data_IF_544951709786
#
_entry.id   IF_544951709786
#
_cell.length_a   1.000
_cell.length_b   1.000
_cell.length_c   1.000
_cell.angle_alpha   90.00
_cell.angle_beta   90.00
_cell.angle_gamma   90.00
#
_symmetry.space_group_name_H-M   'P 1'
#
loop_
_entity.id
_entity.type
_entity.pdbx_description
1 polymer ?
#
# COMPACT_ATOMS: atom_id res chain seq x y z
N UNK A 1 -31.07 18.55 14.06
CA UNK A 1 -31.10 18.49 12.71
C UNK A 1 -30.50 19.95 11.72
N UNK A 2 -29.72 19.60 10.76
CA UNK A 2 -29.29 20.48 9.58
C UNK A 2 -30.09 20.72 8.80
N UNK A 3 -30.18 21.87 8.41
CA UNK A 3 -30.85 22.52 7.14
C UNK A 3 -30.64 22.46 5.90
N UNK A 4 -30.94 22.46 4.96
CA UNK A 4 -30.54 22.78 3.22
C UNK A 4 -31.44 24.21 3.59
N UNK A 5 -30.18 25.20 3.41
CA UNK A 5 -31.03 26.92 3.58
C UNK A 5 -30.33 27.57 2.65
N UNK A 6 -30.71 28.23 2.23
CA UNK A 6 -30.34 29.60 1.06
C UNK A 6 -29.25 30.55 1.61
N UNK A 7 -29.54 30.74 3.45
CA UNK A 7 -28.84 31.59 4.06
C UNK A 7 -27.45 30.29 4.98
N UNK A 8 -26.23 30.96 4.63
CA UNK A 8 -25.37 30.10 5.14
C UNK A 8 -25.34 29.97 6.58
N UNK A 9 -25.79 31.15 7.57
CA UNK A 9 -25.77 31.08 9.02
C UNK A 9 -27.08 30.06 9.68
N UNK A 10 -28.09 29.96 8.91
CA UNK A 10 -29.37 29.13 9.06
C UNK A 10 -28.67 27.48 8.47
N UNK A 11 -27.99 27.95 7.85
CA UNK A 11 -27.68 26.08 7.31
C UNK A 11 -25.83 25.46 8.61
N UNK A 12 -25.78 26.23 9.22
CA UNK A 12 -25.04 26.14 10.33
C UNK A 12 -25.80 25.61 12.06
N UNK A 13 -27.43 26.13 11.89
CA UNK A 13 -27.92 26.36 12.78
C UNK A 13 -28.12 24.93 13.27
N UNK A 14 -28.86 24.78 14.51
CA UNK A 14 -29.26 23.39 15.12
C UNK A 14 -31.04 23.56 15.39
N UNK A 15 -31.36 22.65 14.30
CA UNK A 15 -32.59 22.73 14.77
C UNK A 15 -33.25 21.64 15.45
N UNK A 16 -34.35 21.83 16.08
CA UNK A 16 -34.67 20.82 16.72
C UNK A 16 -36.38 20.82 16.32
N UNK A 17 -36.56 19.52 16.06
CA UNK A 17 -38.06 19.35 16.27
C UNK A 17 -38.95 19.33 16.93
N UNK A 18 -39.99 20.16 17.64
CA UNK A 18 -40.31 19.87 18.63
C UNK A 18 -41.81 18.78 18.74
N UNK A 19 -42.07 18.39 19.68
CA UNK A 19 -43.25 17.22 19.90
C UNK A 19 -44.78 17.22 19.02
N UNK A 20 -45.26 18.73 19.38
CA UNK A 20 -46.60 19.50 18.65
C UNK A 20 -46.14 19.38 17.58
N UNK A 21 -45.20 19.25 16.50
CA UNK A 21 -44.73 19.82 15.03
C UNK A 21 -43.99 21.17 14.88
N UNK A 22 -43.85 20.91 13.67
CA UNK A 22 -42.85 22.38 13.43
C UNK A 22 -40.98 22.33 13.87
N UNK A 23 -40.42 23.01 13.57
CA UNK A 23 -39.19 23.49 13.83
C UNK A 23 -38.31 24.83 15.02
N UNK A 24 -37.36 24.51 15.59
CA UNK A 24 -37.72 25.62 16.32
C UNK A 24 -35.89 25.39 16.87
N UNK A 25 -34.66 26.49 16.43
CA UNK A 25 -33.76 26.47 16.71
C UNK A 25 -33.52 27.33 18.15
N UNK A 26 -32.70 27.16 18.86
CA UNK A 26 -32.09 27.80 19.88
C UNK A 26 -31.24 28.87 20.00
N UNK A 27 -30.36 28.93 18.82
CA UNK A 27 -29.66 30.19 18.30
C UNK A 27 -27.78 29.15 18.72
N UNK A 28 -28.21 27.98 19.10
CA UNK A 28 -26.85 26.92 18.92
C UNK A 28 -26.34 26.43 17.31
N UNK A 29 -25.28 26.81 17.41
CA UNK A 29 -24.69 26.49 15.73
C UNK A 29 -24.00 25.44 15.77
N UNK A 30 -23.74 24.46 14.87
CA UNK A 30 -22.35 22.94 14.69
C UNK A 30 -21.53 23.91 15.10
N UNK A 31 -20.43 22.91 15.78
CA UNK A 31 -19.01 22.92 15.51
C UNK A 31 -18.52 23.55 14.10
N UNK A 32 -17.39 24.29 14.41
CA UNK A 32 -16.74 24.13 13.11
C UNK A 32 -15.76 22.68 12.38
N UNK A 33 -16.00 22.79 11.18
CA UNK A 33 -15.95 21.42 10.54
C UNK A 33 -17.22 20.49 10.19
N UNK A 34 -18.44 20.71 10.89
CA UNK A 34 -19.60 20.21 10.27
C UNK A 34 -19.67 20.56 9.35
N UNK A 35 -19.95 19.03 8.34
CA UNK A 35 -20.51 19.30 6.67
C UNK A 35 -21.99 20.11 6.76
N UNK A 36 -21.74 21.11 5.66
CA UNK A 36 -23.06 21.70 5.83
C UNK A 36 -23.49 21.90 3.90
N UNK A 37 -24.74 22.34 3.92
CA UNK A 37 -24.83 22.71 2.36
C UNK A 37 -25.85 23.66 1.97
N UNK A 38 -25.73 24.96 1.36
CA UNK A 38 -26.47 25.73 1.04
C UNK A 38 -27.04 25.41 -0.91
N UNK A 39 -28.53 26.50 -0.70
CA UNK A 39 -28.82 25.89 -2.41
C UNK A 39 -27.82 26.33 -3.27
N UNK A 40 -27.09 27.09 -2.60
CA UNK A 40 -25.88 27.57 -4.15
C UNK A 40 -25.07 26.65 -3.96
N UNK A 41 -24.38 25.43 -3.14
CA UNK A 41 -23.10 24.53 -3.28
C UNK A 41 -24.04 22.92 -3.78
N UNK A 42 -24.98 23.05 -4.49
CA UNK A 42 -25.88 22.27 -4.75
C UNK A 42 -24.85 21.25 -5.93
N UNK A 43 -24.07 21.69 -6.10
CA UNK A 43 -22.75 20.64 -7.22
C UNK A 43 -21.28 20.45 -6.67
N UNK A 44 -20.75 19.63 -6.13
CA UNK A 44 -19.74 19.53 -6.19
C UNK A 44 -18.71 20.28 -5.04
N UNK A 45 -19.12 21.38 -4.28
CA UNK A 45 -18.20 21.98 -3.62
C UNK A 45 -18.44 21.33 -1.84
N UNK A 46 -17.26 21.20 -1.62
CA UNK A 46 -17.17 21.24 -0.15
C UNK A 46 -17.22 22.05 0.67
N UNK A 47 -18.30 22.11 1.71
CA UNK A 47 -18.95 23.39 2.54
C UNK A 47 -18.99 22.90 4.09
N UNK A 48 -18.16 23.55 4.82
CA UNK A 48 -18.21 23.45 6.08
C UNK A 48 -18.68 24.25 6.93
N UNK A 49 -19.04 24.47 8.10
CA UNK A 49 -19.37 24.91 9.25
C UNK A 49 -17.52 25.77 9.61
N UNK A 50 -18.08 27.58 9.94
CA UNK A 50 -17.13 27.70 10.06
C UNK A 50 -17.67 29.10 10.94
N UNK A 51 -17.43 29.39 12.13
CA UNK A 51 -17.97 30.17 13.37
C UNK A 51 -19.51 30.85 13.32
N UNK A 52 -20.35 29.44 13.16
CA UNK A 52 -21.51 29.39 12.56
C UNK A 52 -21.79 30.02 11.28
N UNK A 53 -21.27 30.29 10.22
CA UNK A 53 -21.47 29.74 8.77
C UNK A 53 -21.03 28.94 8.12
N UNK A 54 -22.40 28.51 7.17
CA UNK A 54 -21.54 27.60 6.26
C UNK A 54 -20.64 28.16 5.15
N UNK A 55 -19.42 27.89 5.03
CA UNK A 55 -18.52 28.47 3.94
C UNK A 55 -17.97 27.60 3.30
N UNK A 56 -18.10 27.75 1.80
CA UNK A 56 -17.53 27.15 0.33
C UNK A 56 -16.22 26.94 0.61
N UNK A 57 -15.92 25.61 0.39
CA UNK A 57 -14.13 25.82 0.41
C UNK A 57 -14.07 25.21 -0.95
N UNK A 58 -12.57 25.92 -1.83
CA UNK A 58 -12.55 25.84 -3.21
C UNK A 58 -10.82 25.44 -3.58
N UNK A 59 -10.86 24.70 -4.77
CA UNK A 59 -9.37 24.91 -4.75
C UNK A 59 -8.57 25.13 -5.63
N UNK A 60 -9.30 25.95 -6.09
CA UNK A 60 -9.10 26.94 -7.34
C UNK A 60 -9.11 28.33 -6.60
N UNK A 61 -7.18 28.71 -7.25
CA UNK A 61 -6.73 29.75 -6.77
C UNK A 61 -7.37 31.05 -7.39
N UNK A 62 -8.42 31.49 -8.27
CA UNK A 62 -9.15 32.55 -9.11
C UNK A 62 -10.28 32.75 -8.50
N UNK A 63 -10.80 32.76 -7.65
CA UNK A 63 -12.07 33.14 -6.71
C UNK A 63 -11.64 33.71 -5.47
N UNK A 64 -11.16 35.49 -5.50
CA UNK A 64 -10.84 36.05 -4.26
C UNK A 64 -12.06 36.23 -2.78
N UNK A 65 -12.68 35.58 -2.81
CA UNK A 65 -13.93 35.57 -2.10
C UNK A 65 -14.13 34.16 -0.86
N UNK A 66 -12.96 33.33 -1.27
CA UNK A 66 -13.85 31.84 -0.94
C UNK A 66 -12.58 31.90 0.03
N UNK A 67 -12.31 30.24 1.24
CA UNK A 67 -11.55 30.00 1.85
C UNK A 67 -11.30 29.43 1.18
N UNK A 68 -9.80 29.36 0.76
CA UNK A 68 -8.73 28.64 -0.07
C UNK A 68 -8.66 27.54 0.70
N UNK A 69 -8.57 26.50 0.10
CA UNK A 69 -8.06 25.03 0.96
C UNK A 69 -7.15 24.75 0.54
N UNK A 70 -5.96 24.61 1.66
CA UNK A 70 -4.08 24.06 1.51
C UNK A 70 -4.60 22.94 0.13
N UNK A 71 -3.54 23.96 -1.00
CA UNK A 71 -3.50 22.71 -2.07
C UNK A 71 -3.30 21.10 -2.15
N UNK A 72 -3.10 21.12 -0.73
CA UNK A 72 -3.02 19.17 -0.50
C UNK A 72 -3.88 18.80 -0.16
N UNK A 73 -4.86 19.09 0.34
CA UNK A 73 -5.93 18.68 0.55
C UNK A 73 -6.77 18.72 -0.12
N UNK A 74 -6.88 19.44 -1.40
CA UNK A 74 -7.53 19.36 -2.50
C UNK A 74 -7.33 18.14 -3.66
N UNK A 75 -8.62 17.75 -4.20
CA UNK A 75 -7.55 16.40 -5.11
C UNK A 75 -7.01 16.84 -6.36
N UNK A 76 -5.98 16.26 -6.39
CA UNK A 76 -4.74 16.90 -6.94
C UNK A 76 -5.35 16.02 -8.81
N UNK A 77 -6.51 16.99 -9.50
CA UNK A 77 -6.43 16.34 -10.55
C UNK A 77 -6.34 17.24 -11.37
N UNK A 78 -5.06 17.84 -11.47
CA UNK A 78 -4.20 18.22 -12.90
C UNK A 78 -3.02 16.97 -13.03
N UNK A 79 -3.42 16.36 -14.54
CA UNK A 79 -2.59 16.20 -15.05
C UNK A 79 -3.68 14.66 -16.34
N UNK A 80 -4.76 14.87 -16.62
CA UNK A 80 -4.66 14.58 -17.89
C UNK A 80 -6.63 14.80 -18.76
N UNK A 81 -5.94 16.04 -19.07
CA UNK A 81 -7.18 16.07 -20.23
C UNK A 81 -8.29 16.56 -20.07
N UNK A 82 -8.18 18.33 -19.47
CA UNK A 82 -9.77 19.20 -19.68
C UNK A 82 -9.70 19.48 -21.79
N UNK A 83 -10.11 18.20 -22.47
CA UNK A 83 -10.12 19.14 -24.11
C UNK A 83 -11.24 17.59 -24.02
N UNK A 84 -12.16 17.34 -23.75
CA UNK A 84 -13.44 16.43 -24.17
C UNK A 84 -14.88 16.91 -23.98
N UNK A 85 -15.13 18.30 -23.15
CA UNK A 85 -16.38 18.38 -22.85
C UNK A 85 -17.02 19.35 -24.19
N UNK A 86 -16.43 19.67 -24.99
CA UNK A 86 -17.47 19.93 -26.45
C UNK A 86 -17.39 19.33 -27.58
N UNK A 87 -17.00 17.98 -27.82
CA UNK A 87 -17.30 17.11 -29.28
C UNK A 87 -17.91 15.81 -28.21
N UNK A 88 -19.04 15.82 -28.67
CA UNK A 88 -19.61 14.24 -28.61
C UNK A 88 -18.71 12.95 -29.32
N UNK A 89 -17.78 13.33 -29.15
CA UNK A 89 -17.03 11.90 -29.51
C UNK A 89 -16.94 10.66 -28.31
N UNK A 90 -17.87 9.93 -28.01
CA UNK A 90 -17.95 8.76 -27.18
C UNK A 90 -16.82 8.17 -27.81
N UNK A 91 -15.57 7.86 -26.80
CA UNK A 91 -14.44 7.40 -27.20
C UNK A 91 -14.89 6.25 -26.31
N UNK A 92 -15.19 5.02 -26.88
CA UNK A 92 -15.83 3.66 -26.20
C UNK A 92 -14.45 3.01 -25.45
N UNK A 93 -13.67 3.92 -24.35
CA UNK A 93 -12.93 3.11 -23.43
C UNK A 93 -13.73 3.13 -22.11
N UNK A 94 -14.37 1.92 -21.80
CA UNK A 94 -15.19 2.09 -20.40
C UNK A 94 -13.91 1.50 -19.41
N UNK A 95 -13.20 2.70 -19.45
CA UNK A 95 -12.29 2.87 -17.86
C UNK A 95 -13.24 3.01 -16.96
N UNK A 96 -12.88 1.93 -16.29
CA UNK A 96 -13.70 1.94 -15.36
C UNK A 96 -12.85 2.98 -13.80
N UNK A 97 -13.93 3.62 -13.50
CA UNK A 97 -13.35 4.82 -12.40
C UNK A 97 -13.62 3.93 -11.06
N UNK A 98 -12.79 3.65 -10.68
CA UNK A 98 -11.78 3.23 -9.41
C UNK A 98 -12.32 4.73 -8.06
N UNK A 99 -13.02 3.64 -6.91
CA UNK A 99 -13.13 5.05 -6.30
C UNK A 99 -12.81 4.73 -5.17
N UNK A 100 -12.08 5.57 -4.03
CA UNK A 100 -11.36 4.83 -3.07
C UNK A 100 -11.97 4.49 -1.92
N UNK A 101 -12.40 3.26 -1.13
CA UNK A 101 -12.86 2.37 -0.22
C UNK A 101 -12.85 2.52 1.08
N UNK A 102 -10.96 2.46 1.20
CA UNK A 102 -10.32 2.26 2.75
C UNK A 102 -9.76 3.79 2.49
N UNK A 103 -8.46 4.28 3.38
CA UNK A 103 -7.78 4.73 3.50
C UNK A 103 -6.45 4.55 2.78
N UNK A 104 -5.54 5.24 2.92
CA UNK A 104 -4.09 4.39 2.56
C UNK A 104 -3.31 3.75 3.55
N UNK A 105 -2.85 2.35 3.53
CA UNK A 105 -2.44 1.77 4.58
C UNK A 105 -1.09 1.02 4.56
N UNK A 106 -0.01 1.39 5.04
CA UNK A 106 1.38 1.11 4.96
C UNK A 106 2.03 0.82 6.04
N UNK A 107 2.31 0.14 6.26
CA UNK A 107 3.34 -1.06 7.53
C UNK A 107 4.26 -0.43 7.73
N UNK A 108 5.74 0.50 7.60
CA UNK A 108 6.62 1.15 8.29
C UNK A 108 7.67 0.55 7.50
N UNK A 109 7.63 -0.32 6.74
CA UNK A 109 8.68 -1.01 6.02
C UNK A 109 9.21 -0.76 4.24
N UNK A 110 10.28 0.10 4.32
CA UNK A 110 10.75 0.23 3.22
C UNK A 110 12.04 -0.90 2.68
N UNK A 111 12.47 -1.30 1.13
CA UNK A 111 11.05 -0.29 0.05
C UNK A 111 10.05 -1.29 0.46
N UNK A 112 9.35 -0.51 -0.10
CA UNK A 112 7.89 -0.62 0.38
C UNK A 112 6.73 0.37 -0.02
N UNK A 113 5.63 -0.13 -0.11
CA UNK A 113 4.39 1.56 -0.34
C UNK A 113 3.10 0.80 0.28
N UNK A 114 2.20 1.77 0.40
CA UNK A 114 0.99 2.02 0.93
C UNK A 114 0.00 1.27 0.07
N UNK A 115 -1.03 0.58 0.29
CA UNK A 115 -2.03 0.28 -0.21
C UNK A 115 -3.76 0.74 0.23
N UNK A 116 -4.27 0.45 -0.56
CA UNK A 116 -5.79 0.70 0.01
C UNK A 116 -6.68 0.25 -0.78
N UNK A 117 -8.06 -0.35 -0.63
CA UNK A 117 -9.25 -0.73 -0.96
C UNK A 117 -9.87 0.08 -2.30
N UNK A 118 -10.26 -0.17 -3.28
CA UNK A 118 -10.96 0.25 -4.67
C UNK A 118 -12.30 -0.62 -5.00
N UNK A 119 -13.33 0.35 -5.23
CA UNK A 119 -14.58 0.05 -5.31
C UNK A 119 -14.88 1.01 -6.88
N UNK A 120 -15.31 0.19 -7.90
CA UNK A 120 -16.21 0.59 -9.00
C UNK A 120 -17.20 1.01 -8.78
N UNK A 121 -18.15 1.68 -9.46
CA UNK A 121 -19.27 2.22 -9.88
C UNK A 121 -19.77 1.67 -10.59
N UNK A 122 -20.32 0.76 -10.90
CA UNK A 122 -21.06 0.21 -12.61
C UNK A 122 -21.82 -0.81 -12.04
N UNK A 123 -23.28 -1.48 -12.55
CA UNK A 123 -23.91 -2.72 -12.78
C UNK A 123 -23.78 -3.46 -11.47
N UNK A 124 -22.26 -3.85 -12.05
CA UNK A 124 -21.97 -4.46 -10.37
C UNK A 124 -20.78 -4.02 -10.26
N UNK A 125 -20.26 -3.79 -8.95
CA UNK A 125 -20.29 -3.47 -8.06
C UNK A 125 -18.59 -3.93 -7.70
N UNK A 126 -17.16 -3.87 -8.32
CA UNK A 126 -16.43 -4.76 -8.11
C UNK A 126 -15.31 -4.31 -7.16
N UNK A 127 -14.46 -5.14 -6.00
CA UNK A 127 -13.43 -4.42 -5.54
C UNK A 127 -12.22 -4.88 -6.04
N UNK A 128 -11.27 -4.03 -6.01
CA UNK A 128 -9.69 -3.87 -6.21
C UNK A 128 -8.81 -3.52 -5.17
N UNK A 129 -7.61 -3.72 -5.04
CA UNK A 129 -6.53 -2.99 -4.50
C UNK A 129 -5.66 -2.07 -5.51
N UNK A 130 -5.76 -0.74 -4.94
CA UNK A 130 -4.99 -0.03 -5.44
C UNK A 130 -3.61 0.21 -4.73
N UNK A 131 -2.36 1.05 -5.63
CA UNK A 131 -1.52 1.15 -4.79
C UNK A 131 -1.75 3.26 -4.33
N UNK A 132 -1.11 3.74 -3.15
CA UNK A 132 -1.04 4.98 -2.77
C UNK A 132 0.35 5.28 -2.34
N UNK A 133 -0.06 6.34 -1.98
CA UNK A 133 1.47 6.81 -0.81
C UNK A 133 1.11 7.01 -0.17
N UNK A 134 1.99 6.77 0.62
CA UNK A 134 1.71 7.02 2.45
C UNK A 134 2.21 8.59 2.48
N UNK A 135 1.05 8.75 4.21
CA UNK A 135 1.38 10.42 4.39
C UNK A 135 2.60 10.26 4.89
N UNK A 136 3.75 11.11 5.01
CA UNK A 136 4.94 11.30 5.26
C UNK A 136 5.38 11.23 7.13
N UNK A 137 4.47 11.50 7.43
CA UNK A 137 4.33 11.58 9.16
C UNK A 137 3.63 10.52 9.29
N UNK A 138 3.57 9.07 8.86
CA UNK A 138 2.50 8.52 9.06
C UNK A 138 3.45 7.23 9.88
N UNK A 139 4.97 6.89 10.04
CA UNK A 139 5.81 6.38 10.65
C UNK A 139 7.27 6.59 11.55
N UNK A 140 7.03 6.49 12.76
CA UNK A 140 7.73 6.99 13.67
C UNK A 140 8.89 6.37 13.50
N UNK A 141 9.47 4.72 13.00
CA UNK A 141 10.21 4.11 12.79
C UNK A 141 9.94 3.09 11.56
N UNK A 142 10.76 3.53 10.49
CA UNK A 142 10.75 2.59 9.12
C UNK A 142 12.08 1.25 9.39
N UNK A 143 11.12 0.43 9.34
CA UNK A 143 11.93 -0.56 9.40
C UNK A 143 12.49 -1.54 7.87
N UNK A 144 13.82 -2.03 7.89
CA UNK A 144 13.89 -3.02 6.83
C UNK A 144 13.36 -3.66 6.62
N UNK A 145 12.90 -5.28 5.69
CA UNK A 145 12.59 -6.29 5.27
C UNK A 145 13.31 -7.12 6.21
N UNK A 146 14.67 -7.06 6.10
CA UNK A 146 15.59 -7.71 6.69
C UNK A 146 15.55 -7.41 8.42
N UNK A 147 15.15 -6.61 8.85
CA UNK A 147 14.92 -6.17 10.54
C UNK A 147 13.51 -6.36 10.66
N UNK A 148 12.45 -6.37 10.37
CA UNK A 148 11.13 -7.04 9.96
C UNK A 148 11.74 -9.04 10.31
N UNK A 149 12.36 -9.48 9.24
CA UNK A 149 12.36 -11.00 9.66
C UNK A 149 13.02 -11.01 10.73
N UNK A 150 14.30 -10.55 10.69
CA UNK A 150 15.03 -10.88 12.05
C UNK A 150 14.26 -10.85 13.33
N UNK A 151 12.88 -9.66 13.52
CA UNK A 151 12.35 -9.66 14.69
C UNK A 151 11.32 -10.82 14.78
N UNK A 152 10.97 -11.61 13.51
CA UNK A 152 10.15 -12.69 13.42
C UNK A 152 10.97 -13.85 14.00
N UNK A 153 12.09 -14.03 13.68
CA UNK A 153 12.96 -15.05 13.73
C UNK A 153 13.43 -15.21 15.15
N UNK A 154 13.69 -14.18 15.45
CA UNK A 154 14.14 -13.91 17.17
C UNK A 154 13.17 -14.42 18.47
N UNK A 155 11.71 -14.19 17.67
CA UNK A 155 10.47 -14.33 18.68
C UNK A 155 10.80 -16.63 18.33
N UNK A 156 10.70 -16.96 16.84
CA UNK A 156 10.53 -18.11 16.68
C UNK A 156 11.98 -18.86 17.30
N UNK A 157 12.97 -18.50 17.72
CA UNK A 157 14.16 -19.02 17.85
C UNK A 157 14.26 -18.86 19.84
N UNK A 158 13.25 -18.22 20.36
CA UNK A 158 12.99 -18.34 21.87
C UNK A 158 11.97 -19.86 21.63
N UNK A 159 11.35 -20.78 20.98
CA UNK A 159 10.75 -21.59 21.11
C UNK A 159 11.10 -22.84 19.96
N UNK A 160 11.29 -22.67 19.17
CA UNK A 160 12.23 -23.50 18.18
C UNK A 160 13.72 -23.37 18.28
N UNK A 161 14.27 -24.87 18.60
CA UNK A 161 15.84 -24.92 18.96
C UNK A 161 16.27 -24.76 17.24
N UNK A 162 17.16 -24.41 17.09
CA UNK A 162 18.25 -24.54 15.71
C UNK A 162 18.02 -23.33 14.74
N UNK A 163 17.59 -22.50 15.26
CA UNK A 163 17.66 -21.08 14.46
C UNK A 163 18.41 -20.31 15.10
N UNK A 164 18.93 -19.23 14.11
CA UNK A 164 20.25 -18.39 14.82
C UNK A 164 19.55 -17.05 15.15
N UNK A 165 18.03 -16.85 14.99
CA UNK A 165 17.19 -15.70 15.27
C UNK A 165 17.40 -14.23 14.18
N UNK A 166 17.98 -14.55 13.02
CA UNK A 166 18.07 -13.97 12.01
C UNK A 166 17.41 -14.81 11.01
N UNK A 167 15.89 -13.41 10.04
CA UNK A 167 15.80 -13.23 9.32
C UNK A 167 15.81 -13.01 8.12
N UNK A 168 15.31 -12.97 6.88
CA UNK A 168 15.21 -12.45 5.60
C UNK A 168 14.36 -13.05 4.49
N UNK A 169 13.96 -12.16 3.59
CA UNK A 169 13.38 -11.89 2.43
C UNK A 169 14.69 -12.68 1.66
N UNK A 170 13.94 -14.11 0.97
CA UNK A 170 14.39 -14.63 -0.18
C UNK A 170 13.75 -14.48 -1.52
N UNK A 171 14.39 -14.94 -2.45
CA UNK A 171 14.24 -14.54 -4.33
C UNK A 171 12.99 -16.03 -4.40
N UNK A 172 12.19 -15.03 -5.57
CA UNK A 172 11.70 -16.18 -6.02
C UNK A 172 11.95 -17.41 -6.59
N UNK A 173 11.33 -18.37 -6.72
CA UNK A 173 11.52 -20.07 -6.74
C UNK A 173 10.70 -20.39 -8.09
N UNK A 174 11.26 -21.45 -8.88
CA UNK A 174 10.40 -21.94 -10.17
C UNK A 174 8.77 -22.79 -9.23
N UNK A 175 9.68 -22.96 -8.15
CA UNK A 175 8.51 -24.18 -7.09
C UNK A 175 7.58 -23.31 -6.30
N UNK A 176 7.79 -22.07 -6.01
CA UNK A 176 7.52 -20.81 -5.23
C UNK A 176 7.73 -19.35 -5.39
N UNK A 177 7.20 -18.91 -6.42
CA UNK A 177 7.21 -17.20 -6.75
C UNK A 177 6.91 -16.73 -5.77
N UNK A 178 5.83 -16.78 -4.95
CA UNK A 178 4.97 -16.16 -3.72
C UNK A 178 6.54 -16.26 -2.70
N UNK A 179 7.42 -16.95 -2.76
CA UNK A 179 8.63 -16.86 -1.60
C UNK A 179 8.64 -15.51 -0.91
N UNK A 180 9.49 -14.53 -2.19
CA UNK A 180 9.62 -13.47 -1.55
C UNK A 180 8.86 -12.48 -0.57
N UNK A 181 7.40 -13.12 -0.42
CA UNK A 181 6.53 -12.52 0.39
C UNK A 181 6.54 -13.28 1.79
N UNK A 182 6.84 -14.15 1.81
CA UNK A 182 7.18 -15.17 3.00
C UNK A 182 8.84 -15.04 4.01
N UNK A 183 8.52 -15.18 5.29
CA UNK A 183 9.49 -14.50 6.00
C UNK A 183 10.81 -16.04 6.11
N UNK A 184 11.68 -16.46 6.20
CA UNK A 184 12.93 -17.09 5.99
C UNK A 184 13.51 -16.89 7.50
N UNK A 185 13.69 -17.98 8.20
CA UNK A 185 14.09 -17.47 9.34
C UNK A 185 15.87 -18.65 9.12
N UNK A 186 17.10 -18.34 9.76
CA UNK A 186 18.38 -18.57 9.48
C UNK A 186 18.85 -19.92 10.48
N UNK A 187 19.07 -20.90 9.81
CA UNK A 187 19.67 -22.04 11.34
C UNK A 187 20.84 -21.74 11.83
N UNK A 188 20.85 -22.08 12.41
CA UNK A 188 21.59 -21.76 14.69
C UNK A 188 22.90 -22.10 13.56
N UNK A 189 23.49 -23.24 13.27
CA UNK A 189 24.95 -23.69 12.74
C UNK A 189 24.78 -23.29 11.28
N UNK A 190 24.63 -22.96 10.32
CA UNK A 190 24.49 -22.81 9.02
C UNK A 190 24.19 -21.98 8.24
N UNK A 191 24.94 -21.25 8.24
CA UNK A 191 24.65 -19.62 7.23
C UNK A 191 23.87 -19.55 6.50
N UNK A 192 24.09 -20.53 5.21
CA UNK A 192 22.95 -20.55 3.90
C UNK A 192 22.36 -21.21 4.36
N UNK A 193 21.74 -21.54 5.05
CA UNK A 193 19.87 -22.33 5.40
C UNK A 193 19.36 -21.71 5.98
N UNK A 194 18.33 -21.84 5.41
CA UNK A 194 17.04 -20.89 5.78
C UNK A 194 15.56 -21.70 5.67
N UNK A 195 14.52 -21.48 6.46
CA UNK A 195 13.27 -22.61 6.75
C UNK A 195 12.68 -21.34 6.84
N UNK A 196 11.02 -21.52 6.09
CA UNK A 196 9.96 -20.62 5.99
C UNK A 196 9.54 -21.03 6.93
N UNK A 197 8.70 -19.74 7.39
CA UNK A 197 7.59 -19.63 8.77
C UNK A 197 6.42 -20.14 8.06
N UNK A 198 5.60 -20.95 8.35
CA UNK A 198 4.46 -21.52 8.50
C UNK A 198 3.25 -20.35 8.92
N UNK A 199 2.10 -19.94 8.19
CA UNK A 199 0.86 -19.28 8.44
C UNK A 199 0.86 -17.50 8.67
N UNK A 200 0.39 -16.96 8.51
CA UNK A 200 0.22 -15.63 8.30
C UNK A 200 1.05 -14.96 9.26
N UNK A 201 1.60 -15.53 10.10
CA UNK A 201 2.89 -14.70 11.33
C UNK A 201 4.25 -14.79 10.25
N UNK A 202 4.39 -15.96 9.46
CA UNK A 202 5.10 -15.65 8.49
C UNK A 202 5.09 -14.98 7.33
N UNK A 203 4.46 -14.30 6.83
CA UNK A 203 4.32 -13.63 5.82
C UNK A 203 4.77 -12.13 6.28
N UNK A 204 5.54 -11.61 5.14
CA UNK A 204 5.63 -10.13 5.18
C UNK A 204 4.19 -9.51 5.14
N UNK A 205 4.51 -8.47 5.15
CA UNK A 205 2.92 -7.17 5.90
C UNK A 205 2.78 -7.06 4.12
N UNK A 206 1.76 -6.21 4.19
CA UNK A 206 1.34 -5.56 3.21
C UNK A 206 1.96 -4.64 2.60
N UNK A 207 2.31 -4.38 1.46
CA UNK A 207 3.02 -2.87 0.82
C UNK A 207 4.91 -3.28 0.78
N UNK A 208 4.79 -4.40 1.20
CA UNK A 208 6.48 -4.58 1.44
C UNK A 208 7.13 -5.21 -0.39
N UNK A 209 8.22 -4.45 -0.66
CA UNK A 209 8.53 -4.71 -2.14
C UNK A 209 8.97 -6.51 -2.39
N UNK A 210 8.55 -7.15 -3.40
CA UNK A 210 8.74 -8.35 -3.37
C UNK A 210 9.34 -8.06 -4.98
N UNK A 211 9.84 -6.98 -6.01
CA UNK A 211 10.47 -7.18 -7.12
C UNK A 211 12.15 -6.94 -6.95
N UNK A 212 12.52 -7.34 -5.99
CA UNK A 212 14.35 -7.35 -5.93
C UNK A 212 14.69 -6.38 -6.58
N UNK A 213 14.52 -5.06 -7.07
CA UNK A 213 14.93 -3.93 -7.43
C UNK A 213 15.26 -4.15 -8.52
N UNK A 214 14.22 -4.90 -9.33
CA UNK A 214 14.54 -4.84 -10.67
C UNK A 214 13.44 -3.94 -11.08
N UNK A 215 14.12 -2.46 -11.48
CA UNK A 215 13.32 -1.37 -11.57
C UNK A 215 12.27 -0.97 -12.12
N UNK A 216 11.96 -1.93 -13.43
CA UNK A 216 10.72 -1.85 -14.33
C UNK A 216 9.29 -2.47 -13.66
N UNK A 217 9.54 -3.30 -12.68
CA UNK A 217 8.27 -3.99 -12.25
C UNK A 217 8.57 -3.75 -10.57
N UNK A 218 7.01 -3.08 -10.26
CA UNK A 218 6.10 -2.71 -9.00
C UNK A 218 5.42 -3.82 -8.88
N UNK A 219 6.39 -4.68 -7.52
CA UNK A 219 5.68 -6.07 -6.88
C UNK A 219 5.50 -5.78 -5.74
N UNK A 220 4.52 -5.83 -4.70
CA UNK A 220 4.49 -5.91 -3.50
C UNK A 220 3.65 -7.22 -2.99
N UNK A 221 4.21 -7.28 -1.33
CA UNK A 221 3.32 -8.08 -0.67
C UNK A 221 2.17 -7.67 -0.23
N UNK A 222 0.91 -8.80 -0.23
CA UNK A 222 -0.24 -8.87 0.13
C UNK A 222 -0.47 -10.17 0.12
N UNK A 223 -1.12 -10.27 1.43
CA UNK A 223 -1.35 -11.71 2.36
C UNK A 223 -0.38 -12.89 1.59
N UNK A 224 0.51 -12.52 1.98
CA UNK A 224 2.05 -13.69 1.34
C UNK A 224 2.00 -14.07 -0.02
N UNK A 225 1.25 -13.24 -0.87
CA UNK A 225 1.67 -13.19 -2.01
C UNK A 225 2.29 -12.22 -2.69
N UNK A 226 3.34 -12.28 -3.97
CA UNK A 226 3.91 -11.42 -4.89
C UNK A 226 3.22 -10.51 -6.06
N UNK A 227 2.11 -9.46 -5.61
CA UNK A 227 1.47 -9.37 -6.63
C UNK A 227 2.03 -8.09 -7.27
N UNK A 228 2.27 -7.86 -9.18
CA UNK A 228 2.66 -6.88 -9.82
C UNK A 228 1.63 -6.22 -9.91
N UNK A 229 2.16 -5.05 -10.09
CA UNK A 229 1.24 -3.77 -10.06
C UNK A 229 1.18 -3.28 -11.95
N UNK A 230 -0.05 -2.99 -12.11
CA UNK A 230 -0.08 -2.15 -13.75
C UNK A 230 0.16 -0.72 -13.25
N UNK A 231 0.22 -0.03 -14.95
CA UNK A 231 0.55 1.67 -14.50
C UNK A 231 -0.66 2.07 -13.63
N UNK A 232 -1.56 1.76 -13.70
CA UNK A 232 -3.25 2.03 -13.36
C UNK A 232 -3.13 1.80 -11.68
N UNK A 233 -1.87 1.07 -11.27
CA UNK A 233 -1.67 0.59 -9.61
C UNK A 233 -2.39 -0.70 -9.28
N UNK A 234 -3.03 -0.43 -10.27
CA UNK A 234 -4.04 -2.34 -9.85
C UNK A 234 -3.36 -3.26 -10.19
N UNK A 235 -3.32 -4.44 -9.56
CA UNK A 235 -2.70 -5.78 -9.80
C UNK A 235 -3.04 -6.26 -11.10
N UNK A 236 -2.00 -6.65 -11.83
CA UNK A 236 -2.59 -7.38 -13.13
C UNK A 236 -2.97 -8.58 -12.83
N UNK A 237 -3.49 -9.18 -13.91
CA UNK A 237 -3.95 -10.68 -13.73
C UNK A 237 -2.91 -11.62 -14.45
N UNK A 238 -1.67 -11.46 -14.80
CA UNK A 238 -0.77 -11.93 -15.12
C UNK A 238 0.73 -11.23 -15.13
N UNK A 239 1.37 -11.81 -14.27
CA UNK A 239 2.60 -11.45 -13.72
C UNK A 239 3.81 -12.24 -14.02
N UNK A 240 5.09 -11.63 -14.72
CA UNK A 240 6.18 -11.94 -14.95
C UNK A 240 7.05 -12.28 -14.26
N UNK A 241 7.92 -13.58 -13.38
CA UNK A 241 8.92 -13.05 -12.46
C UNK A 241 9.96 -14.05 -13.56
N UNK A 242 11.32 -12.85 -13.66
CA UNK A 242 12.33 -13.16 -13.96
C UNK A 242 12.92 -13.76 -12.79
N UNK A 243 13.86 -15.03 -12.88
CA UNK A 243 14.61 -15.93 -11.72
C UNK A 243 16.25 -14.77 -11.65
N UNK A 244 16.75 -15.09 -10.86
CA UNK A 244 18.34 -14.54 -10.78
C UNK A 244 18.64 -15.56 -11.32
N UNK A 245 19.47 -15.76 -12.07
CA UNK A 245 20.42 -16.82 -12.79
C UNK A 245 21.40 -17.84 -12.01
N UNK A 246 21.00 -19.28 -11.94
CA UNK A 246 22.22 -19.74 -11.24
C UNK A 246 23.31 -20.08 -11.88
N UNK A 247 24.24 -18.88 -12.07
CA UNK A 247 25.12 -19.50 -12.95
C UNK A 247 25.77 -20.64 -12.43
N UNK A 248 25.87 -21.99 -13.16
CA UNK A 248 26.60 -23.01 -12.92
C UNK A 248 27.70 -23.04 -14.10
N UNK A 249 28.68 -22.31 -14.07
CA UNK A 249 30.12 -22.39 -14.61
C UNK A 249 29.32 -23.04 -16.55
N UNK A 250 28.91 -22.35 -17.26
CA UNK A 250 29.10 -22.95 -18.72
C UNK A 250 29.56 -21.35 -19.20
N UNK A 251 30.64 -20.75 -20.07
CA UNK A 251 31.25 -19.70 -20.70
C UNK A 251 30.28 -20.06 -22.04
N UNK A 252 29.34 -19.62 -21.95
CA UNK A 252 28.62 -18.96 -23.24
C UNK A 252 27.51 -17.63 -22.76
N UNK A 253 28.03 -16.29 -23.53
CA UNK A 253 27.18 -15.11 -23.20
C UNK A 253 25.87 -15.53 -24.29
N UNK A 254 24.78 -16.34 -23.40
CA UNK A 254 23.29 -16.05 -23.71
C UNK A 254 22.46 -15.61 -23.12
N UNK A 255 21.95 -14.70 -22.79
CA UNK A 255 21.52 -14.14 -21.29
C UNK A 255 20.10 -14.96 -21.23
N UNK A 256 20.02 -16.52 -20.94
CA UNK A 256 18.62 -17.30 -20.51
C UNK A 256 18.53 -17.08 -19.67
N UNK A 257 17.35 -15.78 -20.01
CA UNK A 257 16.58 -15.45 -18.52
C UNK A 257 15.56 -16.42 -18.29
N UNK A 258 15.18 -17.38 -17.43
CA UNK A 258 14.38 -17.73 -16.89
C UNK A 258 13.30 -16.72 -16.26
N UNK A 259 12.15 -16.70 -17.32
CA UNK A 259 10.75 -16.11 -17.05
C UNK A 259 9.50 -16.89 -16.27
N UNK A 260 8.87 -16.97 -14.92
CA UNK A 260 8.04 -17.74 -14.87
C UNK A 260 6.98 -17.08 -15.41
N UNK A 261 5.65 -17.35 -15.62
CA UNK A 261 4.37 -16.40 -15.50
C UNK A 261 3.55 -17.08 -14.56
N UNK A 262 2.49 -16.19 -13.54
CA UNK A 262 1.85 -16.36 -12.72
C UNK A 262 0.59 -15.80 -13.12
N UNK A 263 -0.85 -16.69 -13.11
CA UNK A 263 -1.93 -16.26 -13.31
C UNK A 263 -2.60 -15.97 -12.10
N UNK A 264 -3.09 -14.67 -11.73
CA UNK A 264 -3.83 -14.51 -10.66
C UNK A 264 -5.47 -14.16 -11.31
N UNK A 265 -6.28 -15.72 -10.95
CA UNK A 265 -7.32 -15.75 -10.96
C UNK A 265 -8.45 -14.65 -10.21
N UNK A 266 -9.39 -14.76 -10.66
CA UNK A 266 -10.46 -13.85 -10.07
C UNK A 266 -10.94 -14.03 -8.71
N UNK A 267 -11.29 -15.19 -8.25
CA UNK A 267 -11.42 -16.00 -6.89
C UNK A 267 -10.34 -15.36 -6.01
N UNK A 268 -9.10 -15.73 -6.74
CA UNK A 268 -7.73 -15.51 -5.97
C UNK A 268 -8.03 -14.31 -5.37
N UNK A 269 -8.22 -13.16 -6.06
CA UNK A 269 -8.36 -11.75 -6.07
C UNK A 269 -9.09 -11.40 -4.81
N UNK A 270 -10.14 -12.16 -5.52
CA UNK A 270 -11.45 -11.88 -3.87
C UNK A 270 -11.07 -12.23 -2.46
N UNK A 271 -10.68 -13.50 -2.89
CA UNK A 271 -10.05 -14.26 -1.38
C UNK A 271 -8.86 -12.80 -0.89
N UNK A 272 -7.98 -12.67 -1.85
CA UNK A 272 -6.66 -11.49 -1.16
C UNK A 272 -7.53 -10.01 -0.53
N UNK A 273 -8.79 -9.88 -1.25
CA UNK A 273 -9.33 -8.72 -0.83
C UNK A 273 -10.26 -8.56 0.74
N UNK A 274 -10.74 -10.03 0.47
CA UNK A 274 -11.43 -10.16 1.63
C UNK A 274 -10.45 -10.19 3.19
N UNK A 275 -9.11 -11.26 2.86
CA UNK A 275 -8.63 -11.12 3.95
C UNK A 275 -7.48 -9.78 4.43
N UNK A 276 -7.11 -8.94 3.29
CA UNK A 276 -6.40 -7.63 3.47
C UNK A 276 -7.95 -6.60 4.07
N UNK A 277 -8.99 -6.45 3.67
CA UNK A 277 -10.21 -6.51 4.63
C UNK A 277 -10.23 -6.14 6.07
N UNK A 278 -10.18 -7.83 6.14
CA UNK A 278 -10.00 -8.13 7.75
C UNK A 278 -8.94 -7.95 8.29
N UNK A 279 -8.03 -8.04 7.68
CA UNK A 279 -6.66 -7.08 8.37
C UNK A 279 -6.56 -5.58 8.75
N UNK A 280 -7.87 -4.95 7.63
CA UNK A 280 -7.66 -3.39 7.96
C UNK A 280 -8.40 -2.90 8.80
N UNK A 281 -9.52 -4.07 8.62
CA UNK A 281 -10.26 -3.76 9.97
C UNK A 281 -10.57 -4.32 11.45
N UNK A 282 -8.83 -4.51 11.76
CA UNK A 282 -8.61 -5.08 13.13
C UNK A 282 -8.97 -6.22 13.22
N UNK A 283 -9.82 -7.12 12.66
CA UNK A 283 -9.77 -7.99 13.23
C UNK A 283 -9.30 -9.69 13.06
N UNK A 284 -7.63 -9.49 13.69
CA UNK A 284 -6.87 -10.17 13.75
C UNK A 284 -7.42 -11.53 15.26
N UNK A 285 -7.72 -12.81 14.88
CA UNK A 285 -7.14 -13.63 15.58
C UNK A 285 -6.32 -14.70 15.16
N UNK A 286 -5.51 -13.90 16.84
CA UNK A 286 -3.94 -14.60 16.90
C UNK A 286 -4.44 -15.69 17.54
N UNK A 287 -4.15 -16.68 17.03
CA UNK A 287 -4.02 -18.27 17.37
C UNK A 287 -2.94 -18.47 16.85
N UNK A 288 -1.91 -17.59 17.94
CA UNK A 288 -0.31 -17.83 17.97
C UNK A 288 0.54 -18.93 17.67
N UNK A 289 0.43 -19.62 16.69
CA UNK A 289 0.91 -21.00 16.58
C UNK A 289 2.28 -21.03 15.64
N UNK A 290 3.23 -21.20 16.29
CA UNK A 290 4.50 -21.45 15.93
C UNK A 290 5.10 -22.20 15.01
N UNK A 291 4.63 -22.60 14.08
CA UNK A 291 5.09 -23.61 13.05
C UNK A 291 6.15 -23.31 11.85
N UNK A 292 6.99 -24.16 11.76
CA UNK A 292 8.13 -24.05 10.71
C UNK A 292 8.32 -24.57 10.25
N UNK A 293 8.24 -25.32 8.99
CA UNK A 293 9.25 -26.96 8.55
C UNK A 293 10.43 -26.76 8.55
N UNK A 294 11.08 -27.66 9.31
CA UNK A 294 12.63 -27.65 9.86
C UNK A 294 13.04 -29.09 8.60
N UNK A 295 12.17 -29.65 8.09
CA UNK A 295 12.97 -30.92 7.23
C UNK A 295 12.71 -30.08 5.73
N UNK A 296 12.68 -29.07 5.08
CA UNK A 296 12.42 -28.72 3.90
C UNK A 296 13.24 -27.04 4.12
N UNK A 297 14.44 -27.22 4.33
CA UNK A 297 15.53 -26.27 3.98
C UNK A 297 15.96 -25.75 2.72
N UNK A 298 15.57 -24.18 2.76
CA UNK A 298 16.24 -23.91 1.64
C UNK A 298 17.94 -23.22 1.44
N UNK A 299 18.52 -23.82 0.63
CA UNK A 299 19.99 -23.26 0.45
C UNK A 299 20.17 -21.93 -0.49
N UNK A 300 20.39 -20.64 0.16
CA UNK A 300 20.68 -19.14 -0.57
C UNK A 300 22.37 -19.60 -0.61
N UNK A 301 22.49 -19.30 -2.10
CA UNK A 301 23.95 -19.48 -2.51
C UNK A 301 24.24 -17.57 -2.33
N UNK A 302 25.15 -17.34 -1.02
CA UNK A 302 26.07 -16.15 -0.87
C UNK A 302 26.34 -14.83 -2.14
N UNK A 303 26.70 -15.67 -3.53
CA UNK A 303 26.73 -14.67 -4.28
C UNK A 303 25.44 -13.86 -4.50
N UNK A 304 23.99 -14.25 -3.98
CA UNK A 304 22.81 -13.27 -4.25
C UNK A 304 22.12 -12.61 -3.54
N UNK A 305 22.93 -12.38 -2.24
CA UNK A 305 23.26 -12.01 -0.81
C UNK A 305 23.66 -10.30 -1.13
N UNK A 306 23.25 -9.14 -1.36
CA UNK A 306 23.40 -8.27 -1.87
C UNK A 306 23.48 -6.96 -0.52
N UNK A 307 24.32 -7.53 0.39
CA UNK A 307 24.54 -6.76 1.71
C UNK A 307 24.15 -4.98 1.45
N UNK A 308 23.36 -4.39 2.42
CA UNK A 308 23.68 -2.66 2.25
C UNK A 308 24.63 -2.37 3.07
N UNK A 309 25.79 -2.64 3.34
CA UNK A 309 26.70 -2.18 4.08
C UNK A 309 28.02 -1.91 2.84
N UNK A 310 27.75 -0.54 2.35
CA UNK A 310 28.49 0.91 2.84
C UNK A 310 29.23 1.06 3.70
N UNK A 311 30.39 0.30 4.66
CA UNK A 311 31.22 0.68 5.48
C UNK A 311 32.38 1.77 5.06
N UNK A 312 32.54 2.80 4.52
CA UNK A 312 33.26 3.55 4.69
C UNK A 312 34.80 3.47 4.79
N UNK A 313 35.55 2.34 3.97
CA UNK A 313 37.00 2.17 4.25
C UNK A 313 37.90 3.31 3.53
N UNK A 314 38.18 4.56 4.36
CA UNK A 314 38.89 5.34 4.20
C UNK A 314 40.42 4.37 4.49
N UNK A 315 41.28 4.21 3.37
CA UNK A 315 42.54 3.35 3.53
C UNK A 315 43.67 4.64 3.34
N UNK A 316 43.47 5.37 4.16
CA UNK A 316 44.78 5.85 4.37
C UNK A 316 45.97 5.14 3.82
N UNK A 317 47.03 5.10 2.77
CA UNK A 317 48.10 4.65 2.55
C UNK A 317 48.69 4.64 0.74
N UNK A 318 48.76 6.27 0.77
CA UNK A 318 50.23 6.11 -0.26
C UNK A 318 51.22 6.92 0.30
N UNK A 319 52.37 5.88 0.15
CA UNK A 319 53.41 6.33 0.59
C UNK A 319 54.37 5.59 -0.83
N UNK A 320 54.79 6.56 -1.37
CA UNK A 320 55.93 6.42 -2.43
C UNK A 320 56.06 5.40 -3.97
N UNK A 321 56.16 5.68 -5.19
CA UNK A 321 57.04 6.57 -5.74
C UNK A 321 57.21 6.47 -7.07
N UNK A 322 58.47 7.54 -8.22
CA UNK A 322 59.38 7.47 -8.71
C UNK A 322 58.40 8.13 -10.18
N UNK A 323 58.40 9.14 -10.61
CA UNK A 323 59.43 9.64 -11.63
C UNK A 323 59.32 11.26 -11.14
#
# INVERSE_FOLDING_TARGET
>A
MQKVSADPEEACLVWCQKRNGGTKSRGWTFPDGTVCQTRRSRYGKSSYCINGRCEDFICDSYNEVAFIQMSELCPADRNDNEVTWRTGLRSRQNTIKWKSASGCHFNCISPGTGIRLVMSKGKYAKSSIQLCQPDQFGCGRIKSPFQHASMICGKYKERVRRLSGLGMQISPAVEDPDRPCRVACQDENISHRFYLVNGEEGWFPFGTDCSRSTSDKKAYCISGKCLEFGSDDTPVSESEFTLPLLSRNKRSLHNNNTKIITKLNQQQLEQIIHELNRTLSGNFQTDCRFDIDLNNPIHVDMETVQYPYNVHKTQSNDYVNYA
#
